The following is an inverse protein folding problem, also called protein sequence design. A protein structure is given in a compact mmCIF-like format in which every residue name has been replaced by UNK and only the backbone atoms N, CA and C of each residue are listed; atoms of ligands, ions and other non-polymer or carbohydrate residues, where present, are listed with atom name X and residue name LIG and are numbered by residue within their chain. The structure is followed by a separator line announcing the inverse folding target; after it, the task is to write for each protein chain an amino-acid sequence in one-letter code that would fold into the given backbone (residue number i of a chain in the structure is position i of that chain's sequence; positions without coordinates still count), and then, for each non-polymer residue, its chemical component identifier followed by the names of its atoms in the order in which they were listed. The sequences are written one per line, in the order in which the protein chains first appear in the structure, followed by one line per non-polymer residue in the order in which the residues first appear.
data_IF_095680339231
#
_entry.id   IF_095680339231
#
_cell.length_a   1.000
_cell.length_b   1.000
_cell.length_c   1.000
_cell.angle_alpha   90.00
_cell.angle_beta   90.00
_cell.angle_gamma   90.00
#
_symmetry.space_group_name_H-M   'P 1'
#
loop_
_entity.id
_entity.type
_entity.pdbx_description
1 polymer ?
#
# COMPACT_ATOMS: atom_id res chain seq x y z
N UNK A 1 3.25 44.64 7.91
CA UNK A 1 2.52 44.48 8.98
C UNK A 1 1.18 43.84 8.65
N UNK A 2 0.75 42.66 8.21
CA UNK A 2 -0.54 42.43 8.19
C UNK A 2 -1.07 42.09 10.01
N UNK A 3 -2.04 42.80 10.06
CA UNK A 3 -2.54 42.76 11.44
C UNK A 3 -3.16 40.79 11.42
N UNK A 4 -2.12 40.14 12.17
CA UNK A 4 -3.05 38.57 11.69
C UNK A 4 -3.99 38.34 12.56
N UNK A 5 -5.25 37.58 12.10
CA UNK A 5 -6.43 37.66 12.13
C UNK A 5 -6.49 36.17 12.86
N UNK A 6 -6.73 36.69 14.53
CA UNK A 6 -6.55 35.26 15.01
C UNK A 6 -7.08 34.21 15.34
N UNK A 7 -7.08 33.15 14.14
CA UNK A 7 -8.08 32.45 13.84
C UNK A 7 -8.37 31.02 14.96
N UNK A 8 -9.59 30.99 15.83
CA UNK A 8 -10.02 30.30 16.65
C UNK A 8 -9.97 28.22 15.90
N UNK A 9 -9.28 27.34 16.54
CA UNK A 9 -9.32 26.58 15.83
C UNK A 9 -9.86 25.48 17.44
N UNK A 10 -10.61 24.22 16.86
CA UNK A 10 -11.19 23.41 17.40
C UNK A 10 -10.32 21.95 17.30
N UNK A 11 -9.65 21.50 18.38
CA UNK A 11 -8.69 20.29 17.92
C UNK A 11 -9.28 18.82 19.19
N UNK A 12 -9.60 17.76 18.52
CA UNK A 12 -9.99 16.73 19.09
C UNK A 12 -8.46 16.03 19.20
N UNK A 13 -8.75 15.26 20.81
CA UNK A 13 -7.44 14.98 20.74
C UNK A 13 -7.94 13.39 21.58
N UNK A 14 -6.96 12.12 20.82
CA UNK A 14 -7.73 11.09 21.69
C UNK A 14 -6.88 11.18 23.29
N UNK A 15 -7.36 10.47 23.94
CA UNK A 15 -6.73 10.33 25.37
C UNK A 15 -7.25 8.97 25.73
N UNK A 16 -6.34 8.70 27.01
CA UNK A 16 -6.32 7.21 27.23
C UNK A 16 -5.46 7.35 28.38
N UNK A 17 -5.88 7.22 29.77
CA UNK A 17 -4.93 6.52 30.88
C UNK A 17 -5.25 4.98 31.56
N UNK A 18 -4.00 4.29 31.29
CA UNK A 18 -4.20 2.88 32.05
C UNK A 18 -4.61 2.74 33.29
N UNK A 19 -4.85 4.05 34.08
CA UNK A 19 -4.88 3.95 35.19
C UNK A 19 -5.76 4.03 36.28
N UNK A 20 -6.88 4.60 34.86
CA UNK A 20 -8.46 4.41 35.03
C UNK A 20 -9.29 3.76 34.29
N UNK A 21 -8.67 2.85 33.68
CA UNK A 21 -8.98 1.61 32.55
C UNK A 21 -10.29 2.19 32.11
N UNK A 22 -10.90 1.10 30.88
CA UNK A 22 -11.46 1.77 30.28
C UNK A 22 -11.31 2.05 28.41
N UNK A 23 -12.24 2.38 27.57
CA UNK A 23 -11.17 2.27 26.42
C UNK A 23 -11.09 3.90 26.33
N UNK A 24 -10.10 4.25 25.10
CA UNK A 24 -10.20 5.87 25.36
C UNK A 24 -10.96 6.23 24.26
N UNK A 25 -10.90 7.91 25.25
CA UNK A 25 -12.05 9.07 24.05
C UNK A 25 -11.21 10.42 23.92
N UNK A 26 -12.45 11.00 23.27
CA UNK A 26 -11.83 12.41 22.58
C UNK A 26 -11.99 13.10 23.50
N UNK A 27 -11.01 14.64 23.93
CA UNK A 27 -11.20 15.86 24.46
C UNK A 27 -11.09 16.46 23.54
N UNK A 28 -11.87 17.95 23.62
CA UNK A 28 -11.57 19.14 22.55
C UNK A 28 -11.39 19.58 23.48
N UNK A 29 -10.36 20.97 22.39
CA UNK A 29 -9.92 21.85 23.12
C UNK A 29 -9.75 23.05 22.30
N UNK A 30 -10.18 24.28 22.71
CA UNK A 30 -10.11 25.62 21.99
C UNK A 30 -8.54 25.50 21.86
N UNK A 31 -8.16 26.18 20.67
CA UNK A 31 -6.87 27.62 20.73
C UNK A 31 -7.22 28.33 19.81
N UNK A 32 -6.74 29.61 20.24
CA UNK A 32 -6.68 31.19 19.38
C UNK A 32 -4.71 30.81 18.47
N UNK A 33 -5.18 30.75 17.55
CA UNK A 33 -3.75 30.16 16.83
C UNK A 33 -3.54 31.73 15.66
N UNK A 34 -2.41 32.41 15.90
CA UNK A 34 -2.15 33.84 15.15
C UNK A 34 -1.48 33.57 14.05
N UNK A 35 -0.72 32.81 13.48
CA UNK A 35 -0.10 32.42 12.04
C UNK A 35 -0.07 30.96 11.92
N UNK A 36 -1.56 30.54 11.27
CA UNK A 36 -1.48 29.02 10.99
C UNK A 36 -0.13 28.38 9.98
N UNK A 37 0.11 29.18 9.29
CA UNK A 37 1.24 28.89 8.29
C UNK A 37 2.61 28.31 8.87
N UNK A 38 2.92 28.87 10.45
CA UNK A 38 4.35 28.86 11.09
C UNK A 38 3.55 28.57 12.08
N UNK A 39 2.42 27.49 12.49
CA UNK A 39 2.24 26.80 13.83
C UNK A 39 2.21 25.49 13.31
N UNK A 40 2.79 24.63 14.18
CA UNK A 40 2.85 23.41 13.71
C UNK A 40 2.03 22.43 14.49
N UNK A 41 1.26 21.04 14.22
CA UNK A 41 0.98 20.64 14.97
C UNK A 41 1.29 20.14 16.69
N UNK A 42 2.89 20.11 16.23
CA UNK A 42 3.32 20.08 17.73
C UNK A 42 3.46 21.14 18.49
N UNK A 43 3.37 22.25 17.84
CA UNK A 43 3.38 23.29 18.39
C UNK A 43 1.81 23.64 19.17
N UNK A 44 1.36 23.32 18.80
CA UNK A 44 -0.48 22.77 18.93
C UNK A 44 -0.66 22.14 20.40
N UNK A 45 0.09 20.58 20.26
CA UNK A 45 -0.17 20.12 21.10
C UNK A 45 1.05 20.33 22.77
N UNK A 46 1.77 21.03 22.59
CA UNK A 46 3.08 21.64 23.55
C UNK A 46 2.23 23.02 23.84
N UNK A 47 1.11 23.86 23.69
CA UNK A 47 0.40 24.93 23.80
C UNK A 47 -0.82 24.36 24.20
N UNK A 48 -1.34 22.97 23.67
CA UNK A 48 -2.50 22.56 24.91
C UNK A 48 -2.25 22.12 26.41
N UNK A 49 -0.51 21.09 26.45
CA UNK A 49 -0.03 21.02 27.18
C UNK A 49 -0.12 21.54 28.45
N UNK A 50 0.66 23.43 27.79
CA UNK A 50 0.85 23.94 28.74
C UNK A 50 -0.04 24.55 29.48
N UNK A 51 -1.04 24.94 28.48
CA UNK A 51 -1.54 26.06 29.06
C UNK A 51 -3.72 25.62 28.98
N UNK A 52 -4.01 24.45 29.04
CA UNK A 52 -5.35 23.76 29.13
C UNK A 52 -5.03 22.46 30.08
N UNK A 53 -4.06 21.47 30.14
CA UNK A 53 -3.97 20.39 30.37
C UNK A 53 -2.46 19.53 30.48
N UNK A 54 -2.16 19.98 31.95
CA UNK A 54 -0.55 19.18 31.79
C UNK A 54 -0.28 17.40 31.57
N UNK A 55 -2.07 17.29 32.32
CA UNK A 55 -1.64 15.66 31.63
C UNK A 55 -1.29 14.96 30.30
N UNK A 56 -1.49 15.66 29.69
CA UNK A 56 -1.50 15.02 28.01
C UNK A 56 -0.51 14.50 27.81
N UNK A 57 -0.52 13.59 27.19
CA UNK A 57 0.85 12.45 26.75
C UNK A 57 0.93 12.44 25.64
N UNK A 58 2.72 12.40 25.21
CA UNK A 58 2.82 12.65 23.20
C UNK A 58 4.54 12.52 23.29
N UNK A 59 5.33 12.07 22.27
CA UNK A 59 6.51 12.17 21.89
C UNK A 59 6.83 13.13 21.43
N UNK A 60 8.07 13.66 21.80
CA UNK A 60 8.43 14.72 20.56
C UNK A 60 10.07 14.77 20.84
N UNK A 61 10.89 14.71 20.27
CA UNK A 61 12.59 15.63 20.68
C UNK A 61 12.96 16.53 19.47
N UNK A 62 12.96 16.14 18.50
CA UNK A 62 14.27 17.34 17.23
C UNK A 62 13.75 18.44 16.83
N UNK A 63 11.84 18.74 16.64
CA UNK A 63 11.43 19.47 16.36
C UNK A 63 11.25 20.16 14.59
N UNK A 64 12.08 19.09 13.72
CA UNK A 64 12.75 19.63 12.88
C UNK A 64 12.82 17.96 11.95
N UNK A 65 11.62 17.08 11.90
CA UNK A 65 11.88 16.33 10.81
C UNK A 65 12.42 15.16 10.37
N UNK A 66 13.45 15.36 11.93
CA UNK A 66 14.82 14.06 11.88
C UNK A 66 14.28 13.08 12.19
N UNK A 67 14.16 12.81 13.90
CA UNK A 67 14.21 11.97 14.62
C UNK A 67 12.73 10.92 14.68
N UNK A 68 11.83 11.27 14.18
CA UNK A 68 10.56 10.79 13.49
C UNK A 68 9.57 9.87 15.10
N UNK A 69 10.24 10.98 16.59
CA UNK A 69 9.42 9.99 17.76
C UNK A 69 7.79 10.90 17.59
N UNK A 70 7.35 11.81 16.47
CA UNK A 70 6.30 12.46 16.95
C UNK A 70 4.73 12.03 15.87
N UNK A 71 5.48 10.84 15.58
CA UNK A 71 4.79 10.28 13.98
C UNK A 71 3.02 10.01 15.28
N UNK A 72 2.51 10.48 14.57
CA UNK A 72 1.10 10.31 15.42
C UNK A 72 -0.23 10.21 13.90
N UNK A 73 -1.10 10.00 13.77
CA UNK A 73 -2.48 10.04 12.91
C UNK A 73 -2.69 11.71 13.27
N UNK A 74 -3.21 12.59 12.43
CA UNK A 74 -3.22 13.89 11.90
C UNK A 74 -4.72 13.81 11.15
N UNK A 75 -5.90 14.60 11.41
CA UNK A 75 -7.01 14.33 10.79
C UNK A 75 -7.21 12.87 9.45
N UNK A 76 -6.91 11.93 10.23
CA UNK A 76 -6.60 10.14 9.67
C UNK A 76 -5.80 9.94 8.82
N UNK A 77 -4.94 11.06 8.45
CA UNK A 77 -3.65 10.47 8.21
C UNK A 77 -2.35 10.95 8.87
N UNK A 78 -1.93 9.72 8.58
CA UNK A 78 -0.19 9.43 9.36
C UNK A 78 0.55 11.25 8.89
N UNK A 79 1.72 11.06 10.04
CA UNK A 79 2.27 12.69 9.77
C UNK A 79 3.09 12.67 10.76
N UNK A 80 3.66 13.70 10.64
CA UNK A 80 5.06 14.16 11.90
C UNK A 80 4.54 15.24 12.35
N UNK A 81 3.96 15.44 13.93
CA UNK A 81 3.42 16.88 14.37
C UNK A 81 4.93 18.25 13.98
N UNK A 82 5.77 18.04 13.96
CA UNK A 82 6.72 19.10 13.77
C UNK A 82 6.90 19.24 12.71
N UNK A 83 5.96 18.49 11.62
CA UNK A 83 6.29 19.11 10.32
C UNK A 83 4.76 19.38 9.64
N UNK A 84 3.79 18.84 10.04
CA UNK A 84 2.56 19.52 9.44
C UNK A 84 2.16 20.03 10.52
N UNK A 85 1.58 21.58 9.22
CA UNK A 85 0.97 22.59 9.60
C UNK A 85 -0.51 22.62 9.59
N UNK A 86 -1.03 23.92 10.98
CA UNK A 86 -2.21 24.11 11.23
C UNK A 86 -2.79 24.45 9.83
N UNK A 87 -1.99 25.20 8.95
CA UNK A 87 -2.61 25.77 7.41
C UNK A 87 -2.68 24.63 6.24
N UNK A 88 -2.24 22.85 6.71
CA UNK A 88 -2.34 22.31 5.70
C UNK A 88 -3.65 21.68 5.59
N UNK A 89 -5.03 22.22 6.88
CA UNK A 89 -6.36 22.00 6.92
C UNK A 89 -7.61 23.18 6.78
N UNK A 90 -7.79 22.91 5.98
CA UNK A 90 -8.91 23.93 5.89
C UNK A 90 -9.75 24.81 7.26
N UNK A 91 -9.75 26.01 7.14
CA UNK A 91 -10.12 27.25 8.69
C UNK A 91 -10.72 26.42 9.21
N UNK A 92 -12.48 26.10 8.75
CA UNK A 92 -13.01 25.48 9.40
C UNK A 92 -13.14 24.17 9.40
N UNK A 93 -11.94 23.44 9.06
CA UNK A 93 -12.10 21.90 9.57
C UNK A 93 -11.47 21.90 11.12
N UNK A 94 -12.21 20.59 11.41
CA UNK A 94 -11.89 20.08 13.02
C UNK A 94 -10.30 19.26 12.76
N UNK A 95 -9.51 19.41 13.83
CA UNK A 95 -7.91 19.11 13.57
C UNK A 95 -8.48 18.29 14.48
N UNK A 96 -7.92 16.72 14.21
CA UNK A 96 -8.14 15.45 14.84
C UNK A 96 -6.78 14.72 14.93
N UNK A 97 -6.52 14.26 16.49
CA UNK A 97 -5.31 13.78 16.33
C UNK A 97 -5.36 12.42 17.25
N UNK A 98 -4.56 11.24 16.80
CA UNK A 98 -4.88 10.23 17.51
C UNK A 98 -3.61 9.08 17.28
N UNK A 99 -3.32 8.22 18.09
CA UNK A 99 -2.04 7.78 18.36
C UNK A 99 -1.38 6.60 17.02
N UNK A 100 -0.66 6.38 16.63
CA UNK A 100 -0.15 5.40 15.49
C UNK A 100 -1.12 4.55 15.69
N UNK A 101 -1.59 3.84 14.60
CA UNK A 101 -2.40 2.64 14.31
C UNK A 101 -1.63 1.27 14.71
N UNK A 102 -2.48 0.34 15.21
CA UNK A 102 -1.73 -1.03 15.00
C UNK A 102 -0.51 -1.13 16.44
N UNK A 103 -0.39 0.32 16.87
CA UNK A 103 0.49 -0.22 18.02
C UNK A 103 -0.44 -0.34 18.83
N UNK A 104 -0.13 -1.27 20.10
CA UNK A 104 -0.65 -0.55 21.77
C UNK A 104 0.06 0.89 22.07
N UNK A 105 -1.49 1.28 22.48
CA UNK A 105 -1.31 2.47 23.55
C UNK A 105 -0.88 2.64 24.67
N UNK A 106 0.30 3.42 25.29
CA UNK A 106 0.38 3.43 26.31
C UNK A 106 -0.63 4.84 26.91
N UNK A 107 -0.17 5.59 26.97
CA UNK A 107 -1.24 6.67 27.32
C UNK A 107 -1.10 7.61 26.22
N UNK A 108 -2.64 8.15 25.96
CA UNK A 108 -2.71 9.34 25.06
C UNK A 108 -2.43 9.03 23.44
N UNK A 109 -1.32 9.55 23.32
CA UNK A 109 -0.85 9.89 22.13
C UNK A 109 0.50 8.55 22.12
N UNK A 110 1.04 8.14 23.01
CA UNK A 110 2.00 7.84 23.14
C UNK A 110 1.79 5.89 22.78
N UNK A 111 2.74 5.25 22.06
CA UNK A 111 2.71 3.80 21.84
C UNK A 111 3.77 3.25 21.82
N UNK A 112 3.61 1.75 22.46
CA UNK A 112 4.66 0.98 22.62
C UNK A 112 5.29 0.57 21.02
N UNK A 113 6.23 1.03 21.10
CA UNK A 113 7.14 1.11 19.79
C UNK A 113 7.97 -0.85 19.27
N UNK A 114 7.73 -1.30 20.54
CA UNK A 114 9.01 -2.60 20.85
C UNK A 114 8.28 -3.46 19.29
N UNK A 115 7.08 -3.77 19.25
CA UNK A 115 6.68 -4.99 18.46
C UNK A 115 7.56 -4.19 16.70
N UNK A 116 7.26 -2.74 16.31
CA UNK A 116 8.07 -2.51 15.19
C UNK A 116 9.57 -3.10 15.18
N UNK A 117 10.32 -2.53 16.19
CA UNK A 117 11.65 -2.71 16.67
C UNK A 117 11.89 -4.35 16.52
N UNK A 118 11.16 -5.20 17.02
CA UNK A 118 11.26 -6.03 17.11
C UNK A 118 11.34 -6.95 15.32
N UNK A 119 10.56 -6.27 14.66
CA UNK A 119 10.22 -6.69 13.62
C UNK A 119 11.42 -6.68 11.93
N UNK A 120 11.68 -5.11 12.93
CA UNK A 120 13.26 -3.95 12.33
C UNK A 120 14.50 -5.11 12.48
N UNK A 121 14.61 -5.42 13.67
CA UNK A 121 15.77 -6.65 14.26
C UNK A 121 15.95 -7.76 13.60
N UNK A 122 14.90 -8.45 13.46
CA UNK A 122 14.36 -9.77 12.61
C UNK A 122 14.44 -9.59 10.92
N UNK A 123 14.55 -8.56 10.25
CA UNK A 123 15.13 -8.29 9.18
C UNK A 123 16.62 -7.82 9.01
N UNK A 124 17.33 -8.48 9.96
CA UNK A 124 19.13 -8.27 10.20
C UNK A 124 19.39 -6.73 10.13
N UNK A 125 18.57 -5.32 10.87
CA UNK A 125 19.16 -3.55 10.17
C UNK A 125 20.57 -3.67 10.16
N UNK A 126 21.92 -4.46 9.94
CA UNK A 126 22.86 -4.11 9.88
C UNK A 126 23.80 -4.59 9.15
N UNK A 127 24.83 -3.86 8.40
CA UNK A 127 26.00 -4.11 7.45
C UNK A 127 26.40 -5.22 8.24
N UNK A 128 26.90 -6.60 7.28
CA UNK A 128 28.25 -7.13 7.63
C UNK A 128 29.25 -7.08 6.51
N UNK A 129 30.73 -6.73 6.93
CA UNK A 129 31.49 -6.87 5.38
C UNK A 129 31.65 -8.15 5.12
N UNK A 130 31.12 -8.13 3.33
CA UNK A 130 31.77 -9.38 2.25
C UNK A 130 32.71 -9.51 2.70
N UNK A 131 34.00 -9.11 2.37
CA UNK A 131 35.70 -8.72 2.69
C UNK A 131 35.85 -7.95 4.11
N UNK A 132 37.08 -8.18 5.02
CA UNK A 132 37.66 -7.28 5.53
C UNK A 132 38.51 -6.64 4.88
N UNK A 133 38.18 -5.50 4.76
CA UNK A 133 38.97 -4.20 4.34
C UNK A 133 39.16 -3.17 5.44
N UNK A 134 41.10 -2.55 5.27
CA UNK A 134 41.36 -2.00 6.52
C UNK A 134 41.21 -0.89 6.35
N UNK A 135 40.81 -0.26 5.16
CA UNK A 135 40.39 1.38 3.99
C UNK A 135 38.84 1.23 3.97
N UNK A 136 38.10 2.53 4.85
CA UNK A 136 36.47 2.77 4.75
C UNK A 136 36.29 3.10 2.96
N UNK A 137 35.26 1.56 2.75
CA UNK A 137 34.86 2.41 1.60
C UNK A 137 34.52 3.30 0.91
N UNK A 138 34.83 3.92 -0.53
CA UNK A 138 34.60 5.19 -0.66
C UNK A 138 33.13 5.23 -1.65
N UNK A 139 32.22 5.62 -0.90
CA UNK A 139 30.78 5.61 -2.07
C UNK A 139 30.64 6.88 -2.93
N UNK A 140 30.81 6.80 -3.66
CA UNK A 140 30.38 8.16 -4.50
C UNK A 140 29.13 7.99 -4.61
N UNK A 141 27.81 9.66 -4.45
CA UNK A 141 27.14 10.11 -4.51
C UNK A 141 26.24 9.81 -5.65
N UNK A 142 26.77 9.85 -6.89
CA UNK A 142 26.31 9.45 -8.41
C UNK A 142 26.41 8.02 -8.46
N UNK A 143 26.90 7.22 -7.82
CA UNK A 143 27.24 5.98 -8.18
C UNK A 143 25.58 5.03 -8.61
N UNK A 144 25.34 4.36 -9.28
CA UNK A 144 24.18 3.46 -9.51
C UNK A 144 23.68 3.12 -8.33
N UNK A 145 24.04 2.42 -7.74
CA UNK A 145 23.97 1.70 -6.38
C UNK A 145 23.39 2.72 -5.43
N UNK A 146 24.31 3.36 -5.40
CA UNK A 146 24.26 4.39 -4.15
C UNK A 146 22.82 5.09 -3.93
N UNK A 147 22.78 5.47 -5.99
CA UNK A 147 21.30 6.57 -6.35
C UNK A 147 19.78 5.40 -6.01
N UNK A 148 20.36 4.14 -6.06
CA UNK A 148 19.08 3.05 -5.98
C UNK A 148 18.60 2.63 -4.93
N UNK A 149 19.50 2.65 -3.97
CA UNK A 149 19.20 3.13 -2.05
C UNK A 149 19.25 4.61 -1.53
N UNK A 150 19.36 5.49 -2.06
CA UNK A 150 19.70 6.55 -1.56
C UNK A 150 18.46 6.99 -1.04
N UNK A 151 17.02 7.07 -1.85
CA UNK A 151 16.30 7.70 -0.25
C UNK A 151 15.86 6.54 0.45
N UNK A 152 15.93 5.52 0.34
CA UNK A 152 15.53 4.73 1.41
C UNK A 152 16.52 4.55 2.64
N UNK A 153 17.80 4.73 2.44
CA UNK A 153 18.49 5.11 3.94
C UNK A 153 17.97 6.44 4.53
N UNK A 154 17.01 7.39 4.05
CA UNK A 154 16.58 8.34 4.71
C UNK A 154 15.73 8.19 5.81
N UNK A 155 15.24 6.97 6.13
CA UNK A 155 14.45 5.97 7.06
C UNK A 155 14.66 6.60 8.63
N UNK A 156 13.27 7.26 8.72
CA UNK A 156 14.00 7.69 10.26
C UNK A 156 13.09 6.81 11.47
N UNK A 157 12.30 5.93 11.01
CA UNK A 157 11.91 5.20 12.16
C UNK A 157 10.72 5.38 12.48
N UNK A 158 9.76 6.39 11.65
CA UNK A 158 8.79 6.66 12.41
C UNK A 158 7.43 6.19 13.09
N UNK A 159 7.76 5.09 12.41
CA UNK A 159 5.86 3.91 12.67
C UNK A 159 4.96 4.71 11.34
N UNK A 160 4.94 6.00 10.97
CA UNK A 160 4.12 6.13 9.56
C UNK A 160 3.38 5.17 8.88
N UNK A 161 4.40 4.60 8.12
CA UNK A 161 4.26 3.48 7.21
C UNK A 161 3.53 2.24 8.22
N UNK A 162 3.82 2.00 9.09
CA UNK A 162 3.88 0.63 9.74
C UNK A 162 1.70 0.82 9.80
N UNK A 163 1.68 1.89 10.74
CA UNK A 163 0.52 2.65 11.12
C UNK A 163 -0.24 2.93 9.57
N UNK A 164 -0.06 2.86 9.13
CA UNK A 164 -1.40 3.30 7.61
C UNK A 164 -1.09 1.70 6.75
N UNK A 165 -0.38 0.86 7.24
CA UNK A 165 -0.77 -0.34 6.42
C UNK A 165 -1.58 -1.09 6.81
N UNK A 166 -2.74 -1.41 5.96
CA UNK A 166 -3.99 -2.57 6.55
C UNK A 166 -3.26 -3.64 6.91
N UNK A 167 -2.07 -4.28 6.13
CA UNK A 167 -1.59 -5.85 6.15
C UNK A 167 -0.45 -5.93 7.32
N UNK A 168 -0.18 -4.69 8.18
CA UNK A 168 0.47 -4.59 9.30
C UNK A 168 -0.52 -4.79 10.67
N UNK A 169 -1.61 -4.83 10.38
CA UNK A 169 -2.87 -5.20 11.01
C UNK A 169 -3.36 -6.78 11.20
N UNK A 170 -3.61 -7.01 10.18
CA UNK A 170 -4.31 -7.96 10.10
C UNK A 170 -3.15 -9.42 10.22
N UNK A 171 -2.21 -9.23 9.51
CA UNK A 171 -1.13 -10.21 9.11
C UNK A 171 0.17 -10.64 10.43
N UNK A 172 -0.27 -11.06 11.37
CA UNK A 172 1.11 -10.92 12.29
C UNK A 172 2.41 -11.62 12.11
N UNK A 173 2.31 -12.30 11.08
CA UNK A 173 3.88 -12.84 10.39
C UNK A 173 4.43 -11.70 9.46
N UNK A 174 3.67 -10.35 9.19
CA UNK A 174 3.93 -9.56 8.09
C UNK A 174 5.00 -8.27 9.30
N UNK A 175 6.57 -8.40 9.23
CA UNK A 175 7.32 -7.43 9.31
C UNK A 175 7.05 -6.05 9.00
N UNK A 176 6.02 -5.47 7.80
CA UNK A 176 6.00 -4.30 7.80
C UNK A 176 6.40 -3.41 6.85
N UNK A 177 6.11 -2.40 6.13
CA UNK A 177 7.33 -1.96 5.12
C UNK A 177 7.99 -0.84 5.91
N UNK A 178 8.23 -0.56 6.64
CA UNK A 178 9.53 0.08 7.32
C UNK A 178 10.73 -0.60 7.18
N UNK A 179 10.64 -2.13 7.81
CA UNK A 179 11.88 -3.15 8.09
C UNK A 179 11.68 -3.69 6.94
N UNK A 180 11.35 -4.03 6.17
CA UNK A 180 11.90 -4.75 4.80
C UNK A 180 12.43 -3.65 3.77
N UNK A 181 11.52 -2.21 3.66
CA UNK A 181 12.85 -0.98 3.12
C UNK A 181 13.93 -1.19 4.17
N UNK A 182 14.38 -0.81 5.26
CA UNK A 182 15.84 -1.31 5.67
C UNK A 182 16.54 -2.31 4.92
N UNK A 183 15.83 -3.80 5.16
CA UNK A 183 16.61 -4.97 4.47
C UNK A 183 16.72 -5.07 2.49
N UNK A 184 15.86 -4.18 2.10
CA UNK A 184 16.07 -3.92 1.17
C UNK A 184 17.41 -2.78 0.32
N UNK A 185 17.94 -1.72 1.45
CA UNK A 185 18.92 -1.08 1.50
C UNK A 185 20.06 -1.86 1.45
N UNK A 186 20.07 -2.84 2.39
CA UNK A 186 21.22 -3.91 2.37
C UNK A 186 21.26 -4.92 1.45
N UNK A 187 20.24 -5.55 0.65
CA UNK A 187 20.31 -6.63 0.00
C UNK A 187 21.02 -5.74 -1.38
N UNK A 188 20.70 -4.55 -1.73
CA UNK A 188 20.83 -3.72 -2.50
C UNK A 188 22.73 -3.41 -2.69
N UNK A 189 23.18 -3.52 -1.43
CA UNK A 189 24.49 -3.37 -1.33
C UNK A 189 25.51 -4.41 -1.27
N UNK A 190 26.22 -4.17 -2.90
CA UNK A 190 26.60 -5.56 -2.65
C UNK A 190 28.35 -5.90 -1.79
N UNK A 191 28.34 -4.89 -0.92
CA UNK A 191 29.53 -5.06 0.40
C UNK A 191 28.95 -5.32 1.21
N UNK A 192 27.20 -5.64 1.52
CA UNK A 192 26.74 -6.60 2.43
C UNK A 192 27.37 -8.29 2.18
N UNK A 193 27.75 -8.92 3.17
CA UNK A 193 27.65 -10.33 3.41
C UNK A 193 26.72 -10.96 3.85
N UNK A 194 25.83 -10.77 4.20
CA UNK A 194 24.50 -11.35 4.96
C UNK A 194 23.21 -11.50 3.76
N UNK A 195 23.82 -11.60 2.57
CA UNK A 195 22.39 -11.59 1.13
C UNK A 195 21.68 -12.95 1.56
N UNK A 196 21.87 -13.91 1.71
CA UNK A 196 21.46 -14.97 1.49
C UNK A 196 20.41 -15.05 3.19
N UNK A 197 21.08 -14.93 4.09
CA UNK A 197 20.37 -14.87 5.63
C UNK A 197 19.11 -13.84 5.27
N UNK A 198 19.30 -12.62 4.80
CA UNK A 198 18.61 -11.50 4.78
C UNK A 198 17.63 -11.41 4.17
N UNK A 199 17.56 -12.68 2.92
CA UNK A 199 16.37 -12.86 2.13
C UNK A 199 15.72 -13.91 2.57
N UNK A 200 16.61 -14.69 2.79
CA UNK A 200 15.46 -15.59 3.81
C UNK A 200 14.03 -15.18 4.60
N UNK A 201 14.84 -14.56 5.31
CA UNK A 201 14.26 -13.78 6.43
C UNK A 201 13.10 -13.02 6.23
N UNK A 202 13.54 -12.35 4.40
CA UNK A 202 12.43 -11.12 4.27
C UNK A 202 11.60 -11.95 3.04
N UNK A 203 11.60 -12.93 2.92
CA UNK A 203 10.66 -14.02 1.80
C UNK A 203 9.76 -14.50 3.07
N UNK A 204 9.70 -15.15 3.86
CA UNK A 204 8.82 -15.19 4.88
C UNK A 204 7.83 -13.82 5.45
N UNK A 205 8.51 -12.66 5.34
CA UNK A 205 7.14 -11.32 5.34
C UNK A 205 7.07 -11.12 3.82
N UNK A 206 7.30 -11.13 3.04
CA UNK A 206 7.51 -9.70 1.94
C UNK A 206 6.21 -9.81 1.23
N UNK A 207 5.60 -11.37 1.15
CA UNK A 207 4.55 -12.10 0.19
C UNK A 207 3.14 -11.52 0.66
N UNK A 208 2.92 -10.82 2.29
CA UNK A 208 2.11 -10.37 2.56
C UNK A 208 1.83 -8.88 1.99
N UNK A 209 2.60 -8.28 1.38
CA UNK A 209 2.45 -7.13 0.70
C UNK A 209 0.92 -7.19 -0.16
N UNK A 210 0.11 -6.54 -0.21
CA UNK A 210 -0.69 -6.37 -0.91
C UNK A 210 -0.85 -5.71 -1.84
N UNK A 211 0.61 -4.26 -1.89
CA UNK A 211 0.78 -3.32 -2.84
C UNK A 211 -0.35 -1.90 -3.19
N UNK A 212 -0.97 -1.52 -1.33
CA UNK A 212 -2.07 -0.51 -1.34
C UNK A 212 -1.80 0.35 -1.78
N UNK A 213 -0.10 0.99 -1.41
CA UNK A 213 0.57 2.07 -1.77
C UNK A 213 0.21 3.20 0.10
N UNK A 214 -0.34 2.71 0.81
CA UNK A 214 -0.56 3.39 1.81
C UNK A 214 0.68 4.30 2.45
N UNK A 215 1.63 2.86 2.44
CA UNK A 215 3.20 3.16 3.35
C UNK A 215 3.73 4.37 2.57
N UNK A 216 3.47 4.34 0.75
CA UNK A 216 4.57 5.07 0.11
C UNK A 216 3.47 6.42 0.58
N UNK A 217 2.75 6.76 0.16
CA UNK A 217 2.07 7.82 0.30
C UNK A 217 2.04 8.48 1.44
N UNK A 218 1.86 8.38 2.97
CA UNK A 218 2.41 8.94 4.32
C UNK A 218 3.92 8.67 4.73
N UNK A 219 4.72 8.80 3.81
CA UNK A 219 6.24 8.50 3.84
C UNK A 219 6.56 10.01 4.56
N UNK A 220 6.61 10.78 5.41
CA UNK A 220 7.33 11.95 5.57
C UNK A 220 9.04 12.05 5.03
N UNK A 221 9.36 11.44 4.35
CA UNK A 221 10.64 11.38 3.89
C UNK A 221 10.73 10.94 2.28
N UNK A 222 9.31 11.05 1.79
CA UNK A 222 9.02 10.63 0.40
C UNK A 222 9.60 9.03 0.01
N UNK A 223 9.77 8.08 1.39
CA UNK A 223 10.62 7.03 0.93
C UNK A 223 9.26 5.84 0.34
N UNK A 224 9.87 5.41 -1.12
CA UNK A 224 8.44 4.37 -1.28
C UNK A 224 8.88 2.90 -0.97
N UNK A 225 8.77 2.48 0.29
CA UNK A 225 8.49 1.31 0.70
C UNK A 225 7.89 0.27 -0.22
N UNK A 226 6.88 0.64 -0.86
CA UNK A 226 6.26 -0.18 -1.90
C UNK A 226 7.22 -0.53 -3.02
N UNK A 227 8.30 0.04 -3.41
CA UNK A 227 9.27 0.42 -4.47
C UNK A 227 10.23 -0.97 -4.02
N UNK A 228 10.35 -1.17 -2.34
CA UNK A 228 11.56 -1.64 -1.74
C UNK A 228 10.87 -3.10 -1.51
N UNK A 229 9.68 -3.06 -1.30
CA UNK A 229 9.62 -4.42 -1.01
C UNK A 229 9.21 -5.34 -2.59
N UNK A 230 8.63 -4.81 -3.40
CA UNK A 230 8.65 -4.92 -5.21
C UNK A 230 10.05 -5.43 -5.57
N UNK A 231 11.13 -4.51 -5.20
CA UNK A 231 12.46 -5.27 -5.17
C UNK A 231 12.75 -6.76 -4.74
N UNK A 232 12.64 -6.54 -3.77
CA UNK A 232 12.72 -7.80 -2.70
C UNK A 232 12.01 -8.95 -3.71
N UNK A 233 10.83 -8.54 -3.63
CA UNK A 233 9.19 -10.29 -4.32
C UNK A 233 10.25 -10.28 -6.19
N UNK A 234 10.54 -9.37 -6.25
CA UNK A 234 11.43 -9.70 -7.75
C UNK A 234 12.27 -10.17 -8.14
N UNK A 235 13.59 -9.98 -6.75
CA UNK A 235 14.83 -11.24 -6.53
C UNK A 235 14.44 -12.46 -6.60
N UNK A 236 13.37 -12.59 -5.23
CA UNK A 236 12.95 -14.13 -4.76
C UNK A 236 12.92 -14.74 -6.33
N UNK A 237 12.37 -14.21 -7.56
CA UNK A 237 11.91 -15.06 -8.57
C UNK A 237 13.11 -15.54 -9.00
N UNK A 238 14.36 -14.61 -9.22
CA UNK A 238 15.54 -14.87 -9.89
C UNK A 238 16.42 -15.23 -9.29
N UNK A 239 16.61 -15.97 -7.78
CA UNK A 239 17.70 -16.25 -7.11
C UNK A 239 17.55 -17.93 -7.47
N UNK A 240 16.59 -18.36 -7.92
CA UNK A 240 16.63 -19.65 -8.29
C UNK A 240 17.25 -19.86 -9.26
N UNK A 241 17.57 -18.99 -10.56
CA UNK A 241 17.89 -18.97 -11.79
C UNK A 241 19.37 -18.48 -11.43
N UNK A 242 19.90 -17.76 -10.24
CA UNK A 242 21.31 -17.24 -10.09
C UNK A 242 22.23 -18.35 -9.16
N UNK A 243 21.06 -19.48 -8.63
CA UNK A 243 21.78 -20.82 -8.06
C UNK A 243 22.06 -21.88 -9.09
N UNK A 244 21.22 -21.67 -10.06
CA UNK A 244 21.76 -22.90 -11.26
C UNK A 244 22.89 -21.99 -11.92
N UNK A 245 23.11 -20.70 -12.09
CA UNK A 245 23.76 -19.84 -12.76
C UNK A 245 25.26 -20.75 -12.50
N UNK A 246 25.34 -19.70 -10.85
CA UNK A 246 26.29 -19.64 -10.14
C UNK A 246 26.98 -21.20 -10.27
N UNK A 247 26.21 -22.44 -9.98
CA UNK A 247 26.61 -23.74 -9.74
C UNK A 247 26.41 -24.07 -11.50
N UNK A 248 26.21 -23.81 -12.28
CA UNK A 248 26.66 -23.80 -13.67
C UNK A 248 28.22 -23.42 -13.95
N UNK A 249 28.19 -22.39 -13.78
CA UNK A 249 29.47 -21.53 -13.37
C UNK A 249 30.46 -22.30 -12.71
N UNK A 250 30.23 -22.88 -11.55
CA UNK A 250 31.47 -23.59 -10.62
C UNK A 250 31.64 -25.02 -11.11
N UNK A 251 30.78 -25.70 -12.09
CA UNK A 251 30.99 -27.02 -12.84
C UNK A 251 32.00 -26.61 -14.16
N UNK A 252 31.51 -25.58 -14.66
CA UNK A 252 32.22 -25.35 -15.93
C UNK A 252 33.89 -24.62 -15.98
N UNK A 253 34.04 -24.41 -14.65
CA UNK A 253 35.22 -24.30 -13.98
C UNK A 253 36.04 -25.00 -13.44
N UNK A 254 35.67 -26.41 -12.84
CA UNK A 254 36.37 -27.88 -12.75
C UNK A 254 36.34 -28.26 -14.14
N UNK A 255 35.63 -27.97 -15.19
CA UNK A 255 35.94 -29.08 -15.89
C UNK A 255 36.85 -27.89 -17.48
N UNK A 256 37.34 -26.45 -17.13
CA UNK A 256 38.19 -26.28 -18.22
C UNK A 256 39.81 -26.39 -17.96
N UNK A 257 40.28 -27.24 -19.10
CA UNK A 257 41.43 -27.78 -19.28
C UNK A 257 42.46 -26.24 -19.68
N UNK A 258 43.53 -25.80 -19.36
CA UNK A 258 44.62 -24.57 -18.68
C UNK A 258 44.43 -24.32 -20.31
N UNK A 259 44.30 -23.04 -20.91
CA UNK A 259 44.61 -22.33 -22.17
C UNK A 259 45.88 -22.58 -22.06
N UNK A 260 46.12 -22.81 -23.89
CA UNK A 260 47.99 -23.01 -23.76
C UNK A 260 48.64 -21.38 -23.77
N UNK A 261 49.54 -21.57 -23.62
CA UNK A 261 50.17 -20.39 -23.78
C UNK A 261 50.19 -19.78 -24.81
N UNK A 262 49.89 -18.13 -25.08
CA UNK A 262 50.00 -17.77 -26.22
C UNK A 262 51.73 -16.95 -26.76
N UNK A 263 52.25 -17.64 -27.45
CA UNK A 263 53.31 -16.50 -28.37
C UNK A 263 52.97 -15.41 -28.80
N UNK A 264 54.22 -14.49 -28.48
CA UNK A 264 54.03 -12.86 -28.49
C UNK A 264 54.52 -13.15 -30.44
N UNK A 265 53.16 -12.12 -31.09
CA UNK A 265 53.73 -12.15 -32.77
C UNK A 265 53.56 -10.14 -32.58
N UNK A 266 54.61 -10.00 -33.30
CA UNK A 266 54.74 -8.79 -34.07
C UNK A 266 54.08 -8.13 -34.92
N UNK A 267 53.54 -6.50 -34.75
CA UNK A 267 53.08 -6.43 -36.17
C UNK A 267 53.34 -6.48 -37.57
N UNK A 268 52.90 -6.45 -38.12
CA UNK A 268 53.07 -6.14 -39.60
C UNK A 268 51.74 -5.12 -40.50
N UNK A 269 52.28 -4.01 -40.54
CA UNK A 269 51.98 -2.75 -41.35
C UNK A 269 51.99 -3.14 -43.12
N UNK A 270 51.14 -3.36 -43.36
CA UNK A 270 50.93 -3.47 -44.81
C UNK A 270 49.86 -2.72 -45.44
N UNK A 271 49.98 -1.37 -46.33
CA UNK A 271 48.90 -0.88 -46.68
C UNK A 271 49.20 -1.36 -48.38
N UNK A 272 47.86 -1.90 -49.53
CA UNK A 272 48.27 -1.14 -50.41
C UNK A 272 46.92 -1.26 -51.15
N UNK A 273 46.66 0.13 -51.95
CA UNK A 273 45.88 0.34 -52.77
C UNK A 273 45.64 -0.41 -53.99
N UNK A 274 44.33 -0.78 -54.28
CA UNK A 274 43.84 -1.07 -55.64
C UNK A 274 42.06 -0.31 -55.76
N UNK A 275 42.38 0.51 -56.47
CA UNK A 275 40.17 1.27 -56.66
C UNK A 275 39.65 0.54 -57.81
N UNK A 276 38.37 -0.03 -57.22
CA UNK A 276 37.73 0.05 -58.33
C UNK A 276 36.15 1.08 -58.60
N UNK A 277 36.07 1.01 -59.58
CA UNK A 277 35.15 2.38 -59.94
C UNK A 277 33.78 1.58 -60.08
N UNK A 278 32.76 1.74 -59.79
CA UNK A 278 31.53 1.27 -60.64
C UNK A 278 30.56 1.20 -59.69
N UNK A 279 29.84 2.06 -58.62
CA UNK A 279 28.58 1.62 -58.00
C UNK A 279 27.43 2.41 -58.86
N UNK A 280 27.04 1.51 -59.94
CA UNK A 280 26.12 1.53 -60.50
C UNK A 280 24.78 1.39 -59.28
N UNK A 281 23.38 2.70 -59.41
CA UNK A 281 22.48 2.51 -58.26
C UNK A 281 21.75 1.65 -58.99
N UNK A 282 21.20 0.63 -58.99
CA UNK A 282 20.25 -0.32 -59.35
C UNK A 282 18.77 0.44 -58.88
N UNK A 283 17.71 1.18 -59.76
CA UNK A 283 16.36 1.81 -59.24
C UNK A 283 15.52 0.60 -59.21
N UNK A 284 14.89 0.83 -58.46
CA UNK A 284 13.98 -0.40 -57.45
C UNK A 284 12.83 -0.31 -58.96
N UNK A 285 12.62 -1.61 -59.59
CA UNK A 285 11.27 -1.65 -60.76
C UNK A 285 10.00 -1.46 -60.12
N UNK A 286 9.24 -0.52 -60.99
CA UNK A 286 8.14 0.58 -60.22
C UNK A 286 6.98 -0.65 -59.75
N UNK A 287 6.82 -1.86 -60.25
CA UNK A 287 6.31 -2.45 -60.30
C UNK A 287 6.26 -3.11 -59.22
N UNK A 288 7.23 -3.91 -58.00
CA UNK A 288 7.63 -4.40 -57.33
C UNK A 288 7.04 -3.66 -56.38
N UNK A 289 7.64 -2.25 -56.38
CA UNK A 289 7.33 -1.49 -55.32
C UNK A 289 5.60 -1.22 -54.70
N UNK A 290 5.08 -0.73 -55.95
CA UNK A 290 3.61 -0.88 -55.89
C UNK A 290 2.70 -1.86 -55.75
N UNK A 291 3.12 -3.52 -56.00
CA UNK A 291 2.56 -4.38 -55.54
C UNK A 291 3.01 -4.66 -53.92
N UNK A 292 4.36 -4.04 -53.65
CA UNK A 292 4.73 -4.75 -51.85
C UNK A 292 3.82 -3.69 -51.11
N UNK A 293 3.80 -2.18 -51.38
CA UNK A 293 2.69 -1.29 -50.85
C UNK A 293 1.45 -1.60 -51.05
N UNK A 294 0.96 -2.06 -51.55
CA UNK A 294 -0.54 -2.35 -51.55
C UNK A 294 -1.21 -3.73 -51.07
N UNK A 295 0.37 -4.62 -50.85
CA UNK A 295 0.26 -5.94 -50.05
C UNK A 295 0.49 -5.36 -48.55
N UNK A 296 1.42 -4.65 -48.37
CA UNK A 296 1.38 -3.95 -47.10
C UNK A 296 0.15 -2.96 -46.56
N UNK A 297 -0.52 -2.37 -47.29
CA UNK A 297 -1.65 -1.51 -47.07
C UNK A 297 -2.51 -2.89 -46.87
N UNK A 298 -2.91 -3.88 -47.62
CA UNK A 298 -3.71 -4.63 -47.31
C UNK A 298 -3.59 -5.22 -45.71
N UNK A 299 -2.63 -5.79 -45.35
CA UNK A 299 -2.22 -6.64 -43.89
C UNK A 299 -2.83 -5.86 -43.21
N UNK A 300 -2.16 -4.92 -43.63
CA UNK A 300 -2.14 -3.55 -42.29
C UNK A 300 -3.85 -2.93 -42.06
N UNK A 301 -4.61 -3.12 -43.24
CA UNK A 301 -6.08 -2.71 -42.96
C UNK A 301 -6.69 -3.85 -42.12
N UNK A 302 -6.48 -5.35 -42.46
CA UNK A 302 -6.96 -6.91 -42.46
C UNK A 302 -6.75 -6.69 -40.97
N UNK A 303 -5.41 -6.32 -40.56
CA UNK A 303 -4.90 -6.51 -38.89
C UNK A 303 -5.45 -5.24 -38.37
N UNK A 304 -5.40 -4.36 -38.68
CA UNK A 304 -6.12 -2.94 -37.92
C UNK A 304 -7.98 -3.52 -38.01
N UNK A 305 -8.49 -4.11 -38.66
CA UNK A 305 -10.05 -4.42 -38.53
C UNK A 305 -10.06 -5.77 -37.51
N UNK A 306 -9.11 -6.53 -37.58
CA UNK A 306 -8.97 -7.53 -36.55
C UNK A 306 -8.88 -7.49 -34.83
N UNK A 307 -8.03 -6.39 -34.55
CA UNK A 307 -7.68 -5.72 -33.39
C UNK A 307 -9.05 -4.94 -33.12
N UNK A 308 -9.07 -4.16 -34.17
CA UNK A 308 -10.72 -3.38 -33.66
C UNK A 308 -11.57 -4.42 -33.63
N UNK A 309 -11.88 -5.27 -34.30
CA UNK A 309 -13.08 -6.10 -33.82
C UNK A 309 -12.88 -6.55 -32.86
N UNK A 310 -11.82 -7.06 -32.54
CA UNK A 310 -11.59 -7.66 -31.05
C UNK A 310 -11.86 -7.03 -29.93
N UNK A 311 -11.06 -5.46 -29.80
CA UNK A 311 -11.44 -4.02 -28.96
C UNK A 311 -12.88 -3.81 -28.95
N UNK A 312 -13.55 -3.83 -29.88
CA UNK A 312 -14.24 -3.51 -29.92
C UNK A 312 -15.13 -3.94 -29.41
N UNK A 313 -15.56 -5.67 -29.22
CA UNK A 313 -16.29 -6.82 -28.60
C UNK A 313 -15.66 -6.53 -26.92
N UNK A 314 -14.48 -6.43 -26.77
CA UNK A 314 -14.07 -6.42 -25.29
C UNK A 314 -14.69 -5.34 -24.51
N UNK A 315 -14.52 -4.14 -25.21
CA UNK A 315 -15.34 -2.88 -24.60
C UNK A 315 -16.89 -3.01 -24.32
N UNK A 316 -17.11 -2.77 -25.50
CA UNK A 316 -18.68 -3.12 -25.88
C UNK A 316 -18.94 -4.02 -25.22
N UNK A 317 -18.85 -5.03 -25.75
CA UNK A 317 -19.61 -6.53 -25.31
C UNK A 317 -20.28 -6.78 -23.79
N UNK A 318 -19.15 -6.43 -23.08
CA UNK A 318 -20.13 -6.53 -21.89
C UNK A 318 -20.72 -5.59 -21.30
N UNK A 319 -20.89 -4.64 -21.87
CA UNK A 319 -21.94 -3.63 -21.19
C UNK A 319 -23.18 -3.61 -22.25
N UNK A 320 -22.86 -5.08 -23.12
CA UNK A 320 -24.56 -5.18 -23.76
C UNK A 320 -25.41 -6.32 -23.31
N UNK A 321 -24.36 -6.79 -22.03
CA UNK A 321 -25.09 -8.39 -21.86
C UNK A 321 -26.12 -7.55 -20.38
N UNK A 322 -27.23 -8.08 -20.10
CA UNK A 322 -27.97 -8.09 -19.66
C UNK A 322 -27.59 -8.55 -18.19
N UNK A 323 -27.56 -7.88 -16.98
CA UNK A 323 -27.59 -8.23 -16.25
C UNK A 323 -28.60 -9.31 -15.48
N UNK A 324 -28.48 -10.25 -15.05
CA UNK A 324 -29.63 -11.08 -14.57
C UNK A 324 -29.68 -10.81 -12.69
N UNK A 325 -30.82 -10.72 -12.43
CA UNK A 325 -30.73 -10.75 -10.73
C UNK A 325 -30.76 -11.95 -10.17
N UNK A 326 -29.38 -12.50 -9.67
CA UNK A 326 -30.07 -13.94 -8.94
C UNK A 326 -30.31 -14.02 -7.50
N UNK A 327 -31.22 -14.99 -6.92
CA UNK A 327 -31.94 -14.55 -5.63
C UNK A 327 -31.22 -16.09 -5.25
N UNK A 328 -30.19 -15.42 -3.94
CA UNK A 328 -29.43 -16.61 -3.41
C UNK A 328 -29.88 -16.29 -1.95
N UNK A 329 -30.33 -17.99 -1.75
CA UNK A 329 -30.96 -18.23 -0.09
C UNK A 329 -29.71 -17.89 0.94
N UNK A 330 -30.10 -17.08 1.80
CA UNK A 330 -29.07 -15.96 3.20
C UNK A 330 -29.63 -17.16 4.39
N UNK A 331 -30.41 -17.45 4.06
CA UNK A 331 -31.05 -18.03 5.47
C UNK A 331 -32.93 -18.51 6.03
N UNK A 332 -32.43 -18.92 6.83
CA UNK A 332 -34.14 -19.01 7.50
C UNK A 332 -34.50 -17.46 8.24
N UNK A 333 -35.61 -16.67 8.43
CA UNK A 333 -36.38 -15.63 8.90
C UNK A 333 -36.43 -15.75 10.50
N UNK A 334 -36.43 -17.12 10.98
CA UNK A 334 -36.43 -17.32 11.89
C UNK A 334 -34.89 -17.15 13.34
N UNK A 335 -34.41 -17.25 12.47
CA UNK A 335 -33.39 -17.41 12.74
C UNK A 335 -32.74 -15.82 13.47
N UNK A 336 -33.01 -14.62 12.95
CA UNK A 336 -32.99 -13.40 12.61
C UNK A 336 -33.48 -12.96 13.88
N UNK A 337 -32.30 -12.21 14.72
CA UNK A 337 -32.67 -11.75 16.37
C UNK A 337 -33.57 -10.54 15.85
N UNK A 338 -34.82 -10.10 16.63
CA UNK A 338 -35.28 -8.45 16.30
C UNK A 338 -33.87 -7.87 17.44
N UNK A 339 -34.01 -6.19 16.74
CA UNK A 339 -33.33 -5.46 17.02
C UNK A 339 -31.53 -5.13 16.72
N UNK A 340 -31.13 -6.37 16.45
CA UNK A 340 -29.57 -6.74 16.56
C UNK A 340 -29.54 -6.87 14.34
N UNK A 341 -28.17 -6.75 14.18
CA UNK A 341 -27.30 -7.05 12.82
C UNK A 341 -27.06 -8.18 13.06
N UNK A 342 -27.11 -9.36 11.94
CA UNK A 342 -26.41 -10.43 11.87
C UNK A 342 -25.87 -10.46 10.23
N UNK A 343 -24.68 -11.25 10.58
CA UNK A 343 -23.93 -11.18 9.12
C UNK A 343 -24.32 -12.60 8.77
N UNK A 344 -24.61 -12.61 7.30
CA UNK A 344 -25.02 -14.08 6.73
C UNK A 344 -23.78 -13.82 5.32
N UNK A 345 -23.83 -15.41 5.27
CA UNK A 345 -22.87 -15.42 4.32
C UNK A 345 -23.69 -15.96 2.96
N UNK A 346 -23.31 -15.21 2.13
CA UNK A 346 -24.07 -16.06 0.63
C UNK A 346 -22.87 -17.12 0.14
N UNK A 347 -23.75 -18.14 -0.49
CA UNK A 347 -22.85 -18.89 -0.87
C UNK A 347 -23.12 -19.18 -2.16
N UNK A 348 -22.44 -18.85 -3.55
CA UNK A 348 -22.94 -18.29 -4.86
C UNK A 348 -21.75 -19.33 -5.96
N UNK A 349 -22.61 -20.12 -7.45
CA UNK A 349 -21.19 -19.96 -8.10
C UNK A 349 -21.35 -19.21 -9.06
N UNK A 350 -20.50 -18.29 -9.59
CA UNK A 350 -20.15 -17.42 -10.31
C UNK A 350 -19.82 -18.03 -11.75
N UNK A 351 -19.97 -18.17 -12.78
CA UNK A 351 -19.36 -18.44 -14.26
C UNK A 351 -18.70 -17.31 -14.74
N UNK A 352 -16.80 -17.75 -14.47
CA UNK A 352 -16.07 -16.57 -15.43
C UNK A 352 -15.46 -17.26 -17.04
N UNK A 353 -16.18 -16.89 -17.55
CA UNK A 353 -16.32 -17.49 -19.35
C UNK A 353 -15.72 -18.94 -19.04
N UNK A 354 -15.05 -19.72 -19.16
CA UNK A 354 -15.81 -21.43 -18.97
C UNK A 354 -15.30 -22.35 -17.74
N UNK A 355 -15.18 -21.05 -16.46
CA UNK A 355 -14.62 -21.69 -15.49
C UNK A 355 -16.12 -21.19 -14.66
N UNK A 356 -16.43 -22.14 -13.39
CA UNK A 356 -16.73 -21.90 -12.20
C UNK A 356 -16.22 -21.85 -11.15
N UNK A 357 -16.47 -20.59 -9.86
CA UNK A 357 -16.02 -20.18 -9.11
C UNK A 357 -16.51 -20.42 -8.23
N UNK A 358 -16.57 -21.04 -6.82
CA UNK A 358 -17.75 -20.55 -5.83
C UNK A 358 -17.16 -19.67 -5.03
N UNK A 359 -17.86 -18.44 -4.69
CA UNK A 359 -17.52 -17.40 -4.21
C UNK A 359 -18.74 -17.65 -2.52
N UNK A 360 -18.15 -16.60 -1.51
CA UNK A 360 -18.39 -16.52 -0.20
C UNK A 360 -18.84 -15.32 -0.53
N UNK A 361 -19.79 -14.51 -0.17
CA UNK A 361 -19.86 -12.91 -0.20
C UNK A 361 -21.07 -12.61 1.34
N UNK A 362 -20.27 -12.18 2.12
CA UNK A 362 -21.21 -11.36 3.69
C UNK A 362 -22.05 -10.58 3.45
N UNK A 363 -23.04 -10.63 3.77
CA UNK A 363 -24.16 -9.82 4.20
C UNK A 363 -24.44 -9.02 5.44
N UNK A 364 -25.16 -8.14 6.14
CA UNK A 364 -25.33 -7.93 7.09
C UNK A 364 -27.04 -7.32 7.12
N UNK A 365 -27.65 -8.20 7.92
CA UNK A 365 -28.99 -8.01 8.32
C UNK A 365 -29.32 -7.47 9.39
N UNK A 366 -30.21 -6.03 9.51
CA UNK A 366 -30.93 -6.00 10.62
C UNK A 366 -32.29 -5.96 10.36
N UNK A 367 -32.58 -6.52 11.80
CA UNK A 367 -34.27 -6.75 12.16
C UNK A 367 -34.54 -5.61 12.63
N UNK A 368 -35.60 -4.97 12.37
CA UNK A 368 -35.90 -3.49 12.66
C UNK A 368 -37.43 -3.86 13.70
N UNK A 369 -37.86 -4.93 13.61
CA UNK A 369 -39.40 -4.99 14.37
C UNK A 369 -39.64 -6.06 14.45
N UNK A 370 -41.07 -6.54 15.63
CA UNK A 370 -41.23 -7.74 15.50
C UNK A 370 -42.07 -8.23 14.55
N UNK A 371 -42.36 -7.26 13.62
CA UNK A 371 -43.42 -7.65 12.09
C UNK A 371 -42.39 -8.45 10.91
N UNK A 372 -40.77 -8.47 11.66
CA UNK A 372 -39.90 -8.94 10.70
C UNK A 372 -39.23 -8.01 9.34
N UNK A 373 -39.58 -6.50 9.88
CA UNK A 373 -39.03 -5.88 8.73
C UNK A 373 -37.43 -5.75 8.89
N UNK A 374 -36.96 -6.17 7.82
CA UNK A 374 -35.61 -6.23 8.05
C UNK A 374 -34.86 -5.18 6.85
N UNK A 375 -33.81 -4.83 6.93
CA UNK A 375 -32.92 -4.28 5.77
C UNK A 375 -31.15 -4.95 5.98
N UNK A 376 -31.21 -4.85 4.10
CA UNK A 376 -29.88 -5.92 3.91
C UNK A 376 -28.78 -5.08 3.60
N UNK A 377 -27.76 -4.70 4.20
CA UNK A 377 -26.38 -3.99 3.72
C UNK A 377 -25.62 -4.66 3.07
N UNK A 378 -25.06 -4.11 1.93
CA UNK A 378 -24.24 -4.51 1.67
C UNK A 378 -22.52 -4.85 2.42
N UNK A 379 -21.88 -5.67 2.24
CA UNK A 379 -20.49 -5.42 3.28
C UNK A 379 -19.29 -4.60 2.76
N UNK A 380 -19.58 -4.03 1.97
CA UNK A 380 -18.26 -3.05 1.50
C UNK A 380 -18.75 -1.51 1.58
N UNK A 381 -17.69 -1.09 2.28
CA UNK A 381 -18.12 0.60 2.11
C UNK A 381 -18.45 1.12 0.94
N UNK A 382 -19.43 2.15 1.27
CA UNK A 382 -19.49 3.33 -0.24
C UNK A 382 -17.98 3.95 -0.74
N UNK A 383 -16.77 4.03 0.30
CA UNK A 383 -15.86 4.81 -0.38
C UNK A 383 -14.98 4.09 -1.52
N UNK A 384 -14.35 2.97 -0.76
CA UNK A 384 -13.71 2.31 -1.64
C UNK A 384 -13.90 0.34 -1.57
N UNK A 385 -15.03 -0.32 -1.18
CA UNK A 385 -15.89 -1.38 -1.63
C UNK A 385 -14.63 -2.17 0.18
N UNK A 386 -13.83 -1.60 1.06
CA UNK A 386 -13.75 -2.08 2.22
C UNK A 386 -14.69 -2.93 2.75
N UNK A 387 -14.47 -3.99 3.18
CA UNK A 387 -15.19 -4.38 4.04
C UNK A 387 -15.56 -3.87 5.11
N UNK A 388 -16.88 -3.99 5.79
CA UNK A 388 -17.50 -3.54 6.67
C UNK A 388 -18.43 -4.34 7.46
N UNK A 389 -18.30 -4.40 9.17
CA UNK A 389 -18.37 -5.07 9.91
C UNK A 389 -19.52 -4.42 10.92
N UNK A 390 -20.25 -5.39 11.40
CA UNK A 390 -20.88 -4.70 12.65
C UNK A 390 -20.09 -4.72 14.06
N UNK A 391 -19.96 -4.05 14.49
CA UNK A 391 -19.66 -3.40 16.32
C UNK A 391 -20.65 -4.05 17.25
N UNK A 392 -20.65 -4.45 17.83
CA UNK A 392 -21.81 -4.70 19.08
C UNK A 392 -21.48 -3.45 20.41
N UNK A 393 -20.49 -3.34 20.65
CA UNK A 393 -19.91 -2.19 21.65
C UNK A 393 -20.14 -0.72 21.02
N UNK A 394 -19.75 -0.55 19.85
CA UNK A 394 -20.05 1.07 19.57
C UNK A 394 -21.33 0.94 18.92
N UNK A 395 -21.92 0.05 18.82
CA UNK A 395 -23.45 0.05 18.06
C UNK A 395 -23.25 0.45 16.57
N UNK A 396 -22.31 0.43 15.98
CA UNK A 396 -22.27 1.00 14.50
C UNK A 396 -21.58 0.05 13.69
N UNK A 397 -21.70 0.33 12.21
CA UNK A 397 -20.47 -0.52 11.29
C UNK A 397 -19.24 0.20 11.21
N UNK A 398 -18.41 -1.08 11.27
CA UNK A 398 -16.97 -0.10 11.33
C UNK A 398 -16.13 -0.84 9.70
N UNK A 399 -15.69 0.09 8.93
CA UNK A 399 -14.89 -0.37 7.90
C UNK A 399 -13.45 -0.10 8.53
N UNK A 400 -12.81 -1.55 7.85
CA UNK A 400 -11.68 -1.87 8.06
C UNK A 400 -10.59 -0.95 7.34
N UNK A 401 -11.05 -0.04 7.37
CA UNK A 401 -10.08 1.17 6.37
C UNK A 401 -9.93 2.30 7.14
N UNK A 402 -9.28 3.93 7.01
CA UNK A 402 -9.72 5.25 7.64
C UNK A 402 -10.53 5.34 8.31
N UNK A 403 -11.01 4.41 9.16
CA UNK A 403 -11.95 4.87 10.58
C UNK A 403 -13.21 5.03 9.81
N UNK A 404 -13.78 4.75 8.43
CA UNK A 404 -15.18 4.78 8.11
C UNK A 404 -16.06 4.17 9.20
N UNK A 405 -16.89 4.89 9.81
CA UNK A 405 -18.12 4.38 10.36
C UNK A 405 -19.35 4.68 9.85
N UNK A 406 -20.39 4.36 10.03
CA UNK A 406 -21.89 4.16 9.65
C UNK A 406 -22.83 3.84 10.83
N UNK A 407 -23.87 4.34 11.27
CA UNK A 407 -25.03 3.81 12.26
C UNK A 407 -25.94 3.16 11.62
N UNK A 408 -26.15 2.42 12.85
CA UNK A 408 -27.49 1.06 12.52
C UNK A 408 -28.13 1.47 11.14
N UNK A 409 -28.61 2.55 10.74
CA UNK A 409 -29.92 2.82 9.79
C UNK A 409 -28.82 2.78 8.55
N UNK A 410 -27.02 2.73 8.51
CA UNK A 410 -26.43 2.62 7.40
C UNK A 410 -25.90 4.22 7.09
N UNK A 411 -26.24 5.25 7.93
CA UNK A 411 -26.00 6.34 7.56
C UNK A 411 -24.40 6.70 8.23
N UNK A 412 -23.65 7.72 7.27
CA UNK A 412 -22.25 8.07 7.43
C UNK A 412 -22.15 8.88 8.90
N UNK A 413 -21.16 7.97 9.95
CA UNK A 413 -20.90 8.82 11.41
C UNK A 413 -19.61 9.55 11.04
N UNK A 414 -18.60 9.07 10.68
CA UNK A 414 -17.32 9.45 10.35
C UNK A 414 -16.54 8.24 9.26
N UNK A 415 -15.29 9.11 8.55
CA UNK A 415 -14.71 8.75 7.88
C UNK A 415 -15.24 9.10 6.62
N UNK A 416 -14.23 9.18 5.35
CA UNK A 416 -14.14 9.45 4.16
C UNK A 416 -15.49 9.04 2.79
N UNK A 417 -16.20 7.74 3.78
CA UNK A 417 -17.30 7.12 2.80
C UNK A 417 -18.41 8.39 2.48
N UNK A 418 -18.50 8.59 1.11
CA UNK A 418 -19.45 9.48 1.03
C UNK A 418 -20.59 9.46 0.85
N UNK A 419 -20.80 8.64 0.80
CA UNK A 419 -22.37 8.28 1.25
C UNK A 419 -22.94 6.98 1.86
N UNK A 420 -24.09 6.56 2.64
CA UNK A 420 -24.76 5.43 3.35
C UNK A 420 -24.33 4.41 2.35
N UNK A 421 -24.10 3.10 2.86
CA UNK A 421 -23.97 2.00 3.24
C UNK A 421 -25.19 1.52 1.75
N UNK A 422 -25.06 1.05 1.23
CA UNK A 422 -25.80 -0.26 -0.24
C UNK A 422 -26.46 -0.98 0.62
N UNK A 423 -28.15 -0.62 0.48
CA UNK A 423 -28.89 -1.80 0.56
C UNK A 423 -29.23 -2.75 -0.57
N UNK A 424 -29.30 -4.36 0.10
CA UNK A 424 -29.35 -5.06 -1.41
C UNK A 424 -31.30 -5.37 -1.22
N UNK A 425 -31.68 -5.72 -2.31
CA UNK A 425 -33.09 -6.58 -2.34
C UNK A 425 -33.27 -7.71 -1.28
N UNK A 426 -34.25 -7.71 -1.38
CA UNK A 426 -34.43 -8.94 -0.77
C UNK A 426 -35.46 -9.69 -1.08
N UNK A 427 -36.38 -11.10 -0.91
CA UNK A 427 -37.88 -11.49 -0.97
C UNK A 427 -37.52 -12.55 0.25
N UNK A 428 -38.72 -12.97 0.79
CA UNK A 428 -39.18 -13.99 1.43
C UNK A 428 -39.89 -15.10 0.57
N UNK A 429 -39.17 -16.02 0.32
CA UNK A 429 -39.79 -17.53 -0.01
C UNK A 429 -39.88 -18.68 0.82
N UNK A 430 -41.00 -19.00 1.39
CA UNK A 430 -41.61 -20.14 2.33
C UNK A 430 -40.57 -19.74 3.67
N UNK A 431 -40.72 -18.72 4.10
CA UNK A 431 -39.65 -18.86 5.39
C UNK A 431 -38.37 -18.41 4.92
N UNK A 432 -37.70 -18.91 4.01
CA UNK A 432 -36.57 -18.27 3.76
C UNK A 432 -36.50 -17.02 3.01
N UNK A 433 -34.97 -16.58 3.80
CA UNK A 433 -34.70 -14.76 3.37
C UNK A 433 -34.17 -15.51 1.98
N UNK A 434 -34.33 -14.91 0.66
CA UNK A 434 -33.39 -14.47 -0.19
C UNK A 434 -33.14 -13.37 -0.75
N UNK A 435 -31.20 -12.78 -1.11
CA UNK A 435 -30.69 -11.81 -1.23
C UNK A 435 -30.78 -11.72 -2.33
N UNK A 436 -31.21 -10.83 -3.39
CA UNK A 436 -30.75 -10.18 -5.06
C UNK A 436 -29.18 -9.78 -4.64
N UNK A 437 -28.31 -10.64 -5.90
CA UNK A 437 -26.97 -10.00 -5.98
C UNK A 437 -27.09 -10.16 -7.89
N UNK A 438 -26.84 -9.07 -7.83
CA UNK A 438 -26.87 -8.17 -9.54
C UNK A 438 -25.36 -8.94 -10.03
N UNK A 439 -25.25 -9.90 -10.88
CA UNK A 439 -24.22 -10.70 -11.76
C UNK A 439 -23.95 -9.67 -13.18
#
# INVERSE_FOLDING_TARGET
MSTGQENRRKVEIYRYDPTEGGGGHFDTFDLQIKDESNTTILDVLIRIQKEQDTTLAFRYACRVNMCGSCGMVINGREGLACKTNVSDFASNERITIRPLNHFPVIKDLVVDMDPFFKNYEECLPFFEPKEIVEEPAIIRPDSPERQAIGLATECIACGCCVSSCTMANYHEGYAGPAPLNRAFTLLKDSRDGLFAERMDRVLQSCYNCRTEFNCTEVCPKEISSTRAIKFIQRMAIKEPFRKIEAEKAATEIEDAEPAPAIGRGEPVISMSNNGCEGCAHNQPDPGRRDFLTKMTLGIGAATALMVGGVMASAFVGPSLRKKETLWIPAGKMDDLQVGKVTTLNLNYTEKIGIYKQDNVKPVMVWCQSSDKNIVVYDSRCTHLGCAVRWDKTQNSFLCACHGGKFALDGSVIAGPPPRPLDHMDYKIDNGNLLIAMVS
#
